data_IF_014122988800
#
_entry.id   IF_014122988800
#
_cell.length_a   1.000
_cell.length_b   1.000
_cell.length_c   1.000
_cell.angle_alpha   90.00
_cell.angle_beta   90.00
_cell.angle_gamma   90.00
#
_symmetry.space_group_name_H-M   'P 1'
#
loop_
_entity.id
_entity.type
_entity.pdbx_description
1 polymer ?
#
# COMPACT_ATOMS: atom_id res chain seq x y z
N UNK A 1 33.38 -0.11 0.99
CA UNK A 1 34.10 0.12 -0.14
C UNK A 1 35.25 1.29 -0.53
N UNK A 2 36.03 1.46 -1.43
CA UNK A 2 37.24 2.65 -1.75
C UNK A 2 36.34 3.55 -1.88
N UNK A 3 36.27 4.85 -1.02
CA UNK A 3 35.97 6.26 -1.38
C UNK A 3 36.91 7.12 -2.27
N UNK A 4 35.86 7.87 -3.38
CA UNK A 4 36.49 8.75 -4.05
C UNK A 4 37.23 9.99 -3.64
N UNK A 5 36.71 10.27 -2.21
CA UNK A 5 37.28 11.43 -1.55
C UNK A 5 38.99 10.71 -1.04
N UNK A 6 40.04 11.73 -1.58
CA UNK A 6 41.20 11.49 -1.32
C UNK A 6 41.75 11.74 0.11
N UNK A 7 40.41 11.61 1.01
CA UNK A 7 41.03 11.97 2.18
C UNK A 7 40.15 10.75 3.34
N UNK A 8 39.65 10.11 2.65
CA UNK A 8 38.80 8.54 3.06
C UNK A 8 39.69 7.62 2.13
N UNK A 9 40.08 6.52 2.87
CA UNK A 9 40.25 5.36 2.58
C UNK A 9 38.70 4.46 1.72
N UNK A 10 38.32 4.71 2.89
CA UNK A 10 36.82 4.12 2.80
C UNK A 10 34.94 4.60 3.14
N UNK A 11 34.55 4.63 2.05
CA UNK A 11 33.11 4.78 2.20
C UNK A 11 31.90 3.90 3.04
N UNK A 12 30.89 4.05 3.70
CA UNK A 12 29.98 3.37 3.58
C UNK A 12 29.28 2.68 2.41
N UNK A 13 28.67 1.57 2.72
CA UNK A 13 28.09 0.98 1.33
C UNK A 13 26.62 1.70 1.08
N UNK A 14 26.15 1.95 -0.28
CA UNK A 14 24.59 2.71 -0.87
C UNK A 14 24.34 1.18 -1.29
N UNK A 15 23.02 2.17 -1.34
CA UNK A 15 21.93 0.95 -1.95
C UNK A 15 22.03 0.69 -3.43
N UNK A 16 23.15 1.67 -4.26
CA UNK A 16 23.23 1.49 -5.78
C UNK A 16 24.61 0.91 -5.77
N UNK A 17 25.02 0.30 -4.55
CA UNK A 17 26.33 -0.64 -4.68
C UNK A 17 25.79 -2.09 -5.19
N UNK A 18 24.75 -2.04 -4.56
CA UNK A 18 23.98 -4.10 -4.81
C UNK A 18 24.43 -4.95 -4.02
N UNK A 19 25.14 -4.01 -3.28
CA UNK A 19 25.31 -5.65 -1.56
C UNK A 19 24.56 -5.64 -0.98
N UNK A 20 23.49 -4.51 -0.53
CA UNK A 20 22.24 -4.26 0.10
C UNK A 20 21.13 -4.27 -0.65
N UNK A 21 20.17 -5.90 -0.54
CA UNK A 21 19.10 -5.28 -0.94
C UNK A 21 18.23 -4.47 -0.69
N UNK A 22 17.43 -3.69 -1.43
CA UNK A 22 15.94 -3.39 -0.28
C UNK A 22 15.20 -3.84 0.24
N UNK A 23 14.61 -3.76 1.05
CA UNK A 23 13.45 -3.94 2.15
C UNK A 23 12.70 -4.55 1.60
N UNK A 24 11.41 -5.51 1.80
CA UNK A 24 10.37 -6.04 1.32
C UNK A 24 9.52 -5.10 2.62
N UNK A 25 8.43 -4.79 1.70
CA UNK A 25 7.46 -3.94 2.56
C UNK A 25 5.53 -3.64 2.12
N UNK A 26 4.82 -3.47 2.38
CA UNK A 26 3.72 -3.81 1.89
C UNK A 26 3.71 -2.26 0.69
N UNK A 27 3.24 -2.48 -0.38
CA UNK A 27 2.78 -1.88 -1.48
C UNK A 27 1.99 -0.31 -0.78
N UNK A 28 2.01 0.63 -1.48
CA UNK A 28 1.11 1.95 -0.99
C UNK A 28 0.08 1.81 -1.77
N UNK A 29 -0.89 2.12 -1.46
CA UNK A 29 -2.75 2.13 -2.45
C UNK A 29 -2.50 2.62 -3.68
N UNK A 30 -1.36 3.64 -3.85
CA UNK A 30 -1.34 3.87 -5.53
C UNK A 30 -0.36 3.45 -6.07
N UNK A 31 0.83 2.62 -5.53
CA UNK A 31 1.60 1.92 -6.04
C UNK A 31 0.84 0.25 -6.19
N UNK A 32 0.07 -0.08 -5.22
CA UNK A 32 -1.16 -1.14 -5.68
C UNK A 32 -2.11 -0.92 -7.10
N UNK A 33 -2.95 -0.08 -7.33
CA UNK A 33 -3.56 0.49 -8.19
C UNK A 33 -2.84 0.66 -9.58
N UNK A 34 -1.62 1.32 -9.42
CA UNK A 34 -0.69 1.22 -10.75
C UNK A 34 -0.69 -0.19 -11.28
N UNK A 35 0.23 -0.75 -10.31
CA UNK A 35 0.74 -2.17 -10.47
C UNK A 35 -0.45 -3.18 -10.87
N UNK A 36 -1.71 -2.78 -10.60
CA UNK A 36 -2.95 -3.43 -10.81
C UNK A 36 -3.55 -3.53 -11.86
N UNK A 37 -3.67 -1.98 -12.87
CA UNK A 37 -4.20 -1.65 -13.94
C UNK A 37 -2.76 -2.39 -14.83
N UNK A 38 -1.85 -2.08 -14.46
CA UNK A 38 -0.79 -2.89 -15.30
C UNK A 38 -1.06 -2.32 -17.12
N UNK A 39 -0.94 -1.12 -17.33
CA UNK A 39 -1.47 -0.32 -18.91
C UNK A 39 0.23 0.04 -19.97
N UNK A 40 0.83 -0.62 -19.80
CA UNK A 40 1.96 -0.81 -20.58
C UNK A 40 1.71 -1.44 -21.74
N UNK A 41 0.42 -2.58 -21.62
CA UNK A 41 -0.16 -2.74 -23.42
C UNK A 41 -1.24 -2.09 -24.00
N UNK A 42 -1.04 -1.05 -23.24
CA UNK A 42 -2.41 -0.23 -23.67
C UNK A 42 -1.91 1.73 -24.08
N UNK A 43 -0.41 1.59 -23.76
CA UNK A 43 0.18 2.93 -23.94
C UNK A 43 1.26 2.47 -25.22
N UNK A 44 0.61 3.55 -26.28
CA UNK A 44 1.52 3.83 -27.66
C UNK A 44 1.90 5.26 -27.64
N UNK A 45 3.22 6.06 -27.85
CA UNK A 45 3.74 7.07 -27.54
C UNK A 45 3.51 7.19 -26.20
N UNK A 46 3.74 7.29 -25.30
CA UNK A 46 3.21 7.36 -23.80
C UNK A 46 1.92 7.99 -23.51
N UNK A 47 1.07 7.36 -24.75
CA UNK A 47 -1.02 8.18 -24.46
C UNK A 47 -1.16 6.87 -24.35
N UNK A 48 -2.11 6.55 -22.97
CA UNK A 48 -3.14 5.93 -22.81
C UNK A 48 -4.63 5.75 -24.02
N UNK A 49 -4.51 4.82 -24.63
CA UNK A 49 -5.47 4.85 -25.44
C UNK A 49 -6.25 4.42 -25.17
N UNK A 50 -6.53 3.26 -24.12
CA UNK A 50 -7.44 2.34 -24.01
C UNK A 50 -7.12 2.23 -22.44
N UNK A 51 -8.54 2.70 -21.90
CA UNK A 51 -8.69 2.66 -20.24
C UNK A 51 -9.23 0.68 -20.14
N UNK A 52 -8.61 0.53 -18.55
CA UNK A 52 -9.03 -0.85 -18.15
C UNK A 52 -9.93 -0.50 -16.54
N UNK A 53 -11.43 -1.67 -16.48
CA UNK A 53 -11.97 -1.06 -15.42
C UNK A 53 -11.04 -1.91 -14.53
N UNK A 54 -10.81 -3.13 -14.86
CA UNK A 54 -10.30 -4.50 -14.19
C UNK A 54 -8.90 -4.36 -14.66
N UNK A 55 -8.13 -5.51 -13.97
CA UNK A 55 -6.94 -5.81 -14.24
C UNK A 55 -6.20 -6.65 -15.69
N UNK A 56 -7.35 -6.25 -16.63
CA UNK A 56 -7.67 -6.97 -17.64
C UNK A 56 -8.09 -5.95 -18.80
N UNK A 57 -8.34 -6.51 -20.23
CA UNK A 57 -8.12 -6.15 -21.09
C UNK A 57 -10.19 -5.95 -21.17
N UNK A 58 -10.87 -4.96 -21.28
CA UNK A 58 -12.31 -5.06 -21.68
C UNK A 58 -13.38 -4.44 -20.31
N UNK A 59 -14.28 -4.57 -20.52
CA UNK A 59 -15.39 -4.54 -19.52
C UNK A 59 -16.35 -5.80 -18.57
N UNK A 60 -15.66 -6.74 -19.31
CA UNK A 60 -16.49 -7.95 -18.39
C UNK A 60 -15.57 -8.75 -17.44
N UNK A 61 -16.10 -9.35 -16.80
CA UNK A 61 -15.01 -10.84 -15.78
C UNK A 61 -15.25 -12.02 -16.64
N UNK A 62 -15.51 -12.03 -18.15
CA UNK A 62 -15.42 -13.21 -18.35
C UNK A 62 -14.39 -13.29 -19.61
N UNK A 63 -13.69 -14.54 -19.81
CA UNK A 63 -12.23 -14.15 -21.13
C UNK A 63 -13.82 -14.04 -22.66
N UNK A 64 -12.64 -13.38 -23.38
CA UNK A 64 -13.32 -13.09 -24.90
C UNK A 64 -12.64 -14.06 -25.66
N UNK A 65 -11.56 -14.20 -25.61
CA UNK A 65 -10.76 -15.30 -26.56
C UNK A 65 -11.59 -16.70 -26.48
N UNK A 66 -11.65 -17.10 -27.94
CA UNK A 66 -12.55 -18.21 -28.27
C UNK A 66 -12.08 -19.58 -27.63
N UNK A 67 -10.83 -19.43 -27.57
CA UNK A 67 -10.24 -20.79 -26.87
C UNK A 67 -10.86 -21.14 -25.59
N UNK A 68 -11.21 -19.82 -24.41
CA UNK A 68 -11.50 -19.31 -23.17
C UNK A 68 -12.39 -18.85 -22.72
N UNK A 69 -13.59 -19.44 -24.26
CA UNK A 69 -14.25 -18.18 -23.90
C UNK A 69 -15.74 -18.29 -23.02
N UNK A 70 -16.00 -17.52 -21.80
CA UNK A 70 -16.72 -17.39 -21.09
C UNK A 70 -16.26 -17.61 -19.37
N UNK A 71 -14.77 -18.38 -19.50
CA UNK A 71 -14.81 -18.42 -18.36
C UNK A 71 -14.28 -17.23 -17.56
N UNK A 72 -14.35 -17.56 -16.30
CA UNK A 72 -14.52 -15.92 -15.33
C UNK A 72 -12.57 -15.89 -15.32
N UNK A 73 -12.24 -14.77 -15.22
CA UNK A 73 -10.68 -13.82 -15.39
C UNK A 73 -10.43 -14.10 -13.93
N UNK A 74 -11.33 -14.12 -12.88
CA UNK A 74 -10.95 -14.32 -11.62
C UNK A 74 -11.87 -14.57 -10.45
N UNK A 75 -11.35 -14.94 -9.30
CA UNK A 75 -11.90 -15.73 -8.33
C UNK A 75 -12.39 -14.54 -7.42
N UNK A 76 -13.97 -14.70 -7.71
CA UNK A 76 -14.99 -13.84 -6.40
C UNK A 76 -16.34 -14.02 -6.80
N UNK A 77 -17.33 -13.47 -5.98
CA UNK A 77 -18.96 -13.78 -5.72
C UNK A 77 -19.56 -13.30 -7.15
N UNK A 78 -19.66 -14.44 -7.23
CA UNK A 78 -20.88 -14.13 -8.59
C UNK A 78 -22.00 -13.07 -8.46
N UNK A 79 -22.70 -13.58 -7.34
CA UNK A 79 -24.21 -13.24 -6.80
C UNK A 79 -24.65 -13.62 -5.45
N UNK A 80 -25.19 -12.57 -4.83
CA UNK A 80 -26.08 -13.34 -3.46
C UNK A 80 -26.18 -14.50 -2.90
N UNK A 81 -25.26 -15.40 -2.69
CA UNK A 81 -25.01 -16.93 -2.26
C UNK A 81 -24.25 -17.84 -3.56
N UNK A 82 -24.22 -16.76 -4.61
CA UNK A 82 -23.32 -17.79 -5.38
C UNK A 82 -21.86 -17.54 -5.39
N UNK A 83 -21.29 -18.65 -4.90
CA UNK A 83 -19.78 -18.12 -4.77
C UNK A 83 -19.03 -19.07 -5.95
N UNK A 84 -19.79 -19.75 -6.80
CA UNK A 84 -18.98 -20.52 -7.80
C UNK A 84 -19.50 -21.03 -9.09
N UNK A 85 -21.10 -21.00 -8.87
CA UNK A 85 -21.75 -21.54 -10.13
C UNK A 85 -22.40 -23.11 -9.14
N UNK A 86 -22.92 -23.44 -10.29
CA UNK A 86 -23.33 -25.29 -10.02
C UNK A 86 -22.15 -25.92 -9.81
N UNK A 87 -22.54 -27.01 -8.90
CA UNK A 87 -21.90 -28.05 -8.93
C UNK A 87 -21.74 -29.30 -10.12
N UNK A 88 -20.25 -29.33 -10.11
CA UNK A 88 -19.80 -29.73 -11.46
C UNK A 88 -18.95 -29.23 -12.45
N UNK A 89 -19.57 -27.83 -12.78
CA UNK A 89 -18.99 -26.42 -13.53
C UNK A 89 -18.43 -25.18 -12.30
N UNK A 90 -18.14 -25.25 -11.62
CA UNK A 90 -17.13 -24.58 -11.59
C UNK A 90 -16.87 -23.47 -12.46
N UNK A 91 -17.01 -22.18 -12.59
CA UNK A 91 -17.30 -21.06 -13.02
C UNK A 91 -15.72 -20.72 -13.76
N UNK A 92 -14.98 -20.25 -12.23
CA UNK A 92 -14.33 -20.09 -11.57
C UNK A 92 -13.25 -20.86 -11.36
N UNK A 93 -13.53 -22.16 -10.85
CA UNK A 93 -12.72 -23.27 -10.76
C UNK A 93 -12.15 -22.92 -9.06
N UNK A 94 -12.86 -22.35 -8.50
CA UNK A 94 -12.25 -22.15 -7.03
C UNK A 94 -13.50 -21.95 -5.85
N UNK A 95 -13.63 -22.32 -4.62
CA UNK A 95 -14.88 -22.33 -3.98
C UNK A 95 -14.43 -21.46 -2.83
N UNK A 96 -13.12 -21.00 -2.42
CA UNK A 96 -12.44 -20.28 -1.37
C UNK A 96 -11.41 -19.62 -2.23
N UNK A 97 -10.23 -19.42 -1.74
CA UNK A 97 -8.67 -19.51 -2.12
C UNK A 97 -8.62 -20.20 -3.63
N UNK A 98 -7.79 -19.56 -4.41
CA UNK A 98 -7.18 -20.25 -5.85
C UNK A 98 -6.07 -20.63 -5.52
N UNK A 99 -4.92 -20.83 -6.01
CA UNK A 99 -3.42 -20.84 -6.28
C UNK A 99 -3.19 -19.27 -6.71
N UNK A 100 -1.87 -18.74 -6.11
CA UNK A 100 -1.21 -17.52 -6.26
C UNK A 100 -1.09 -17.30 -7.77
N UNK A 101 -1.06 -18.25 -8.99
CA UNK A 101 -0.40 -18.06 -10.02
C UNK A 101 -2.05 -18.90 -11.15
N UNK A 102 -3.66 -19.02 -10.18
CA UNK A 102 -4.21 -18.77 -11.17
C UNK A 102 -4.69 -17.78 -11.87
N UNK A 103 -5.36 -18.00 -12.69
CA UNK A 103 -6.23 -16.75 -13.91
C UNK A 103 -4.75 -15.91 -14.78
N UNK A 104 -5.26 -15.47 -15.76
CA UNK A 104 -4.21 -14.63 -16.30
C UNK A 104 -3.44 -13.52 -15.59
N UNK A 105 -2.48 -13.44 -15.83
CA UNK A 105 -1.49 -12.47 -15.18
C UNK A 105 -1.91 -11.09 -15.79
N UNK A 106 -1.47 -9.79 -15.14
CA UNK A 106 -1.91 -8.86 -16.48
C UNK A 106 -0.52 -8.25 -16.77
N UNK A 107 -0.65 -6.72 -17.09
CA UNK A 107 0.84 -6.54 -18.44
C UNK A 107 1.96 -6.90 -17.79
N UNK A 108 2.26 -6.69 -16.34
CA UNK A 108 3.59 -6.67 -15.24
C UNK A 108 3.28 -7.98 -14.52
N UNK A 109 3.01 -8.88 -15.56
CA UNK A 109 3.31 -10.38 -14.90
C UNK A 109 2.31 -10.66 -13.17
N UNK A 110 1.55 -9.92 -13.20
CA UNK A 110 0.89 -9.67 -11.56
C UNK A 110 -0.38 -10.66 -11.92
N UNK A 111 -0.42 -11.65 -11.10
CA UNK A 111 -1.53 -12.91 -10.55
C UNK A 111 -2.26 -12.45 -9.93
N UNK A 112 -3.84 -12.44 -9.73
CA UNK A 112 -4.85 -12.20 -8.80
C UNK A 112 -4.76 -10.63 -8.17
N UNK A 113 -4.67 -9.49 -9.19
CA UNK A 113 -4.50 -8.35 -8.83
C UNK A 113 -6.06 -7.99 -8.60
N UNK A 114 -7.27 -8.97 -8.93
CA UNK A 114 -8.41 -8.86 -8.42
C UNK A 114 -8.53 -10.25 -8.12
N UNK A 115 -10.01 -10.43 -7.08
CA UNK A 115 -10.48 -11.39 -6.76
C UNK A 115 -9.33 -12.28 -5.55
N UNK A 116 -9.85 -13.49 -5.26
CA UNK A 116 -8.49 -13.89 -4.28
C UNK A 116 -8.47 -14.09 -3.27
N UNK A 117 -7.47 -13.31 -2.50
CA UNK A 117 -8.15 -12.37 -1.42
C UNK A 117 -7.69 -10.77 -1.50
N UNK A 118 -8.77 -9.88 -0.46
CA UNK A 118 -8.34 -8.66 -0.69
C UNK A 118 -6.54 -8.48 0.12
N UNK A 119 -5.91 -7.36 -0.08
CA UNK A 119 -4.60 -6.99 0.15
C UNK A 119 -4.42 -6.10 1.09
N UNK A 120 -3.67 -6.16 1.74
CA UNK A 120 -3.48 -5.05 2.37
C UNK A 120 -2.81 -4.63 1.83
N UNK A 121 -2.38 -2.73 1.88
CA UNK A 121 -1.93 -1.58 1.49
C UNK A 121 -0.85 -0.85 2.69
N UNK A 122 0.05 0.05 2.78
CA UNK A 122 0.38 0.28 3.86
C UNK A 122 -0.23 1.90 4.54
N UNK A 123 -1.32 1.86 3.35
CA UNK A 123 -1.89 3.43 3.90
C UNK A 123 -3.12 3.37 4.94
N UNK A 124 -3.21 4.62 5.11
CA UNK A 124 -4.22 4.86 6.47
C UNK A 124 -5.56 5.24 5.51
N UNK A 125 -6.60 5.05 6.06
CA UNK A 125 -7.98 4.94 5.68
C UNK A 125 -8.47 6.40 5.93
N UNK A 126 -8.66 6.83 5.52
CA UNK A 126 -9.83 8.51 5.35
C UNK A 126 -10.92 8.46 4.13
N UNK A 127 -11.87 8.36 4.63
CA UNK A 127 -12.99 9.17 2.98
C UNK A 127 -12.36 9.56 2.26
N UNK A 128 -11.85 10.79 2.64
CA UNK A 128 -11.95 12.26 1.85
C UNK A 128 -10.16 12.10 1.25
N UNK A 129 -9.41 10.90 1.65
CA UNK A 129 -7.95 10.98 0.97
C UNK A 129 -8.29 11.91 -0.17
N UNK A 130 -9.23 10.92 -1.12
CA UNK A 130 -8.89 11.37 -2.61
C UNK A 130 -9.19 12.77 -3.13
N UNK A 131 -9.46 13.67 -2.15
CA UNK A 131 -9.80 15.03 -2.69
C UNK A 131 -8.90 15.89 -1.60
N UNK A 132 -8.24 15.30 -0.72
CA UNK A 132 -7.00 15.85 0.12
C UNK A 132 -5.40 15.72 -0.42
N UNK A 133 -5.17 14.48 -1.59
CA UNK A 133 -3.77 14.34 -1.78
C UNK A 133 -4.06 14.67 -3.27
N UNK A 134 -2.62 15.57 -3.63
CA UNK A 134 -2.95 14.92 -4.99
C UNK A 134 -1.05 15.17 -5.33
N UNK A 135 -0.77 14.81 -6.37
CA UNK A 135 0.60 14.68 -7.12
C UNK A 135 0.75 13.17 -7.17
N UNK A 136 2.27 12.59 -7.14
CA UNK A 136 3.08 11.65 -7.50
C UNK A 136 2.71 10.48 -6.55
N UNK A 137 2.32 9.28 -6.13
CA UNK A 137 2.10 8.05 -5.43
C UNK A 137 2.08 9.15 -3.99
N UNK A 138 0.60 9.42 -3.90
CA UNK A 138 0.51 9.99 -2.74
C UNK A 138 0.10 8.91 -1.22
N UNK A 139 0.63 9.19 -0.47
CA UNK A 139 0.72 8.41 0.79
C UNK A 139 0.13 8.73 2.00
N UNK A 140 -0.81 8.20 2.63
CA UNK A 140 -1.35 8.85 4.12
C UNK A 140 -0.58 7.41 5.18
N UNK A 141 -0.14 7.87 6.14
CA UNK A 141 0.65 7.16 7.10
C UNK A 141 2.28 7.75 7.73
N UNK A 142 2.42 8.74 6.83
CA UNK A 142 3.71 9.37 7.45
C UNK A 142 4.28 9.48 9.28
N UNK A 143 5.28 8.40 9.41
CA UNK A 143 6.14 8.66 10.81
C UNK A 143 7.24 8.70 10.70
N UNK A 144 7.94 10.07 10.89
CA UNK A 144 9.23 10.40 10.50
C UNK A 144 9.84 9.82 11.50
N UNK A 145 11.26 9.22 11.54
CA UNK A 145 12.03 8.46 11.83
C UNK A 145 13.68 8.29 11.48
N UNK A 146 14.19 8.41 12.72
CA UNK A 146 15.51 8.51 12.45
C UNK A 146 16.41 7.68 13.39
N UNK A 147 17.87 7.45 13.02
CA UNK A 147 18.58 6.42 13.57
C UNK A 147 18.55 6.57 15.08
N UNK A 148 18.40 5.44 15.64
CA UNK A 148 18.89 5.55 17.63
C UNK A 148 20.27 5.56 17.62
N UNK A 149 20.60 6.36 18.66
CA UNK A 149 22.20 7.04 18.91
C UNK A 149 22.11 6.56 20.36
N UNK A 150 23.97 6.55 20.63
CA UNK A 150 24.09 6.04 22.35
C UNK A 150 24.22 7.76 22.75
N UNK A 151 24.77 7.57 23.92
CA UNK A 151 24.73 8.72 24.79
C UNK A 151 25.85 9.94 24.21
N UNK A 152 26.69 9.05 23.41
CA UNK A 152 27.95 9.35 23.01
C UNK A 152 28.32 10.17 21.33
N UNK A 153 26.78 9.91 21.20
CA UNK A 153 26.08 10.10 19.93
C UNK A 153 26.60 9.34 18.27
N UNK A 154 26.96 8.07 18.68
CA UNK A 154 27.32 7.04 17.75
C UNK A 154 25.62 6.25 17.56
N UNK A 155 26.13 5.62 16.37
CA UNK A 155 25.01 4.63 16.17
C UNK A 155 24.56 3.74 17.34
N UNK A 156 23.59 3.13 17.89
CA UNK A 156 23.15 2.58 18.68
C UNK A 156 23.48 0.85 17.59
N UNK A 157 23.67 -0.33 18.72
CA UNK A 157 24.41 -1.95 18.32
C UNK A 157 23.11 -2.15 17.46
N UNK A 158 22.98 -2.77 16.10
CA UNK A 158 22.35 -3.40 16.25
C UNK A 158 21.17 -4.64 16.62
N UNK A 159 19.98 -4.56 15.69
CA UNK A 159 19.16 -5.74 16.61
C UNK A 159 19.37 -7.15 16.93
N UNK A 160 18.62 -7.80 17.74
CA UNK A 160 18.69 -9.43 17.29
C UNK A 160 18.89 -9.81 15.91
N UNK A 161 18.44 -9.31 15.25
CA UNK A 161 18.45 -9.52 13.15
C UNK A 161 18.88 -8.58 11.99
N UNK A 162 20.11 -8.44 13.18
CA UNK A 162 21.02 -7.51 12.06
C UNK A 162 21.24 -6.25 11.77
N UNK A 163 19.73 -5.28 12.51
CA UNK A 163 18.98 -4.26 11.58
C UNK A 163 19.34 -2.90 12.53
N UNK A 164 19.42 -1.71 11.58
CA UNK A 164 19.10 -0.82 12.25
C UNK A 164 18.26 0.25 12.94
N UNK A 165 18.38 0.01 14.13
CA UNK A 165 17.30 0.63 15.63
C UNK A 165 17.27 2.17 14.91
N UNK A 166 15.77 2.42 14.49
CA UNK A 166 15.11 3.63 14.76
C UNK A 166 14.04 4.07 15.62
N UNK A 167 13.72 5.08 15.72
CA UNK A 167 13.54 5.97 16.88
C UNK A 167 11.99 6.87 16.19
N UNK A 168 11.41 7.80 16.35
CA UNK A 168 10.36 8.98 16.18
C UNK A 168 11.54 10.33 16.08
N UNK A 169 11.04 11.10 15.43
CA UNK A 169 12.26 12.45 15.47
C UNK A 169 11.60 12.96 16.45
N UNK A 170 12.73 13.75 17.41
CA UNK A 170 12.26 14.36 18.83
C UNK A 170 12.30 15.99 18.34
N UNK A 171 11.63 16.82 18.11
CA UNK A 171 11.42 18.29 17.58
C UNK A 171 12.83 19.25 18.11
N UNK A 172 13.03 18.43 19.31
CA UNK A 172 14.40 19.25 20.31
C UNK A 172 15.85 18.70 19.53
N UNK A 173 15.82 17.20 19.80
CA UNK A 173 16.69 16.69 19.28
C UNK A 173 17.33 16.42 18.13
N UNK A 174 16.31 16.78 17.20
CA UNK A 174 16.88 16.19 15.54
C UNK A 174 16.35 17.91 15.21
N UNK A 175 16.46 19.03 15.34
CA UNK A 175 16.10 19.75 14.88
C UNK A 175 15.41 20.57 14.01
N UNK A 176 14.04 20.08 14.29
CA UNK A 176 13.04 19.90 13.62
C UNK A 176 12.35 21.53 12.98
N UNK A 177 12.84 22.52 14.09
CA UNK A 177 12.95 23.78 14.25
C UNK A 177 13.57 24.22 12.63
N UNK A 178 14.86 23.60 12.24
CA UNK A 178 15.09 24.24 11.48
C UNK A 178 14.73 23.51 10.45
N UNK A 179 14.37 22.57 10.29
CA UNK A 179 14.25 21.76 9.05
C UNK A 179 12.78 22.25 8.05
N UNK A 180 12.79 22.29 7.27
CA UNK A 180 11.21 22.91 5.94
C UNK A 180 10.27 21.83 5.52
N UNK A 181 10.40 20.51 5.92
CA UNK A 181 9.56 19.77 5.62
C UNK A 181 8.59 19.15 6.62
N UNK A 182 8.84 19.16 7.67
CA UNK A 182 7.90 18.81 8.87
C UNK A 182 8.29 18.91 10.32
N UNK A 183 7.86 19.36 11.37
CA UNK A 183 7.80 19.95 12.44
C UNK A 183 7.57 18.90 13.11
N UNK A 184 6.73 17.56 12.93
CA UNK A 184 6.17 16.34 14.07
C UNK A 184 6.96 15.36 13.79
N UNK A 185 6.64 14.66 14.42
CA UNK A 185 7.28 13.05 14.03
C UNK A 185 6.15 12.42 13.23
N UNK A 186 4.80 11.83 13.89
CA UNK A 186 3.64 11.43 13.66
C UNK A 186 2.88 12.44 13.09
N UNK A 187 2.56 12.47 11.75
CA UNK A 187 1.80 12.88 10.83
C UNK A 187 0.93 12.13 10.03
N UNK A 188 0.35 11.24 11.09
CA UNK A 188 -0.78 10.30 10.31
C UNK A 188 -2.08 10.73 10.00
N UNK A 189 -2.73 11.61 10.79
CA UNK A 189 -3.77 12.68 11.04
C UNK A 189 -3.54 13.86 10.30
N UNK A 190 -2.99 14.64 10.11
CA UNK A 190 -2.87 15.88 9.62
C UNK A 190 -3.76 15.97 8.51
N UNK A 191 -4.30 17.35 8.36
CA UNK A 191 -5.60 17.77 7.77
C UNK A 191 -6.70 16.79 8.32
N UNK A 192 -6.66 15.59 8.99
CA UNK A 192 -7.80 14.77 9.19
C UNK A 192 -7.48 13.80 10.48
N UNK A 193 -7.92 14.82 11.60
CA UNK A 193 -7.76 14.14 12.73
C UNK A 193 -6.94 14.83 13.84
N UNK A 194 -6.23 15.68 13.75
CA UNK A 194 -4.78 16.76 13.95
C UNK A 194 -6.36 17.95 14.90
N UNK A 195 -5.17 18.28 15.29
CA UNK A 195 -5.38 20.00 16.15
C UNK A 195 -6.46 20.38 15.37
N UNK A 196 -6.07 21.25 14.74
CA UNK A 196 -6.65 22.25 13.71
C UNK A 196 -7.71 21.60 12.76
N UNK A 197 -7.55 20.47 12.56
CA UNK A 197 -8.88 19.48 12.10
C UNK A 197 -10.27 19.14 12.83
N UNK A 198 -9.64 19.20 14.15
CA UNK A 198 -10.36 18.71 15.48
C UNK A 198 -11.39 19.54 15.59
N UNK A 199 -12.34 18.94 16.32
CA UNK A 199 -14.00 20.00 17.24
C UNK A 199 -13.25 20.72 18.46
N UNK A 200 -11.75 20.12 18.61
CA UNK A 200 -11.29 21.02 20.19
C UNK A 200 -9.83 21.87 19.39
N UNK A 201 -10.25 22.51 17.94
CA UNK A 201 -9.03 22.79 17.76
C UNK A 201 -8.94 24.69 18.74
N UNK A 202 -9.53 24.62 19.66
CA UNK A 202 -9.12 26.00 20.86
C UNK A 202 -8.72 25.76 21.87
N UNK A 203 -8.85 24.36 22.38
CA UNK A 203 -8.23 23.70 23.43
C UNK A 203 -7.67 22.92 23.34
N UNK A 204 -6.36 22.86 23.01
CA UNK A 204 -5.17 21.76 23.25
C UNK A 204 -5.11 21.02 24.39
N UNK A 205 -5.97 20.74 25.88
CA UNK A 205 -5.66 20.40 27.08
C UNK A 205 -6.63 18.75 26.63
N UNK A 206 -7.90 19.51 25.87
CA UNK A 206 -9.16 18.19 25.71
C UNK A 206 -8.37 17.58 24.68
N UNK A 207 -7.65 18.18 23.58
CA UNK A 207 -7.31 17.38 22.84
C UNK A 207 -6.53 16.61 23.30
N UNK A 208 -5.53 17.01 23.68
CA UNK A 208 -4.49 15.53 24.36
C UNK A 208 -4.95 14.86 25.11
N UNK A 209 -6.21 14.87 26.26
CA UNK A 209 -6.70 14.30 26.73
C UNK A 209 -7.38 13.16 26.01
N UNK A 210 -8.33 13.24 24.89
CA UNK A 210 -8.91 12.74 24.21
C UNK A 210 -7.99 11.39 22.97
N UNK A 211 -7.20 12.29 22.62
CA UNK A 211 -6.41 11.69 21.28
C UNK A 211 -6.71 11.32 19.91
N UNK A 212 -7.16 10.28 19.51
CA UNK A 212 -7.58 10.02 18.26
C UNK A 212 -9.41 10.66 18.64
N UNK A 213 -9.72 10.02 19.92
CA UNK A 213 -11.23 10.61 20.03
C UNK A 213 -11.49 12.15 19.63
N UNK A 214 -10.60 12.99 19.66
CA UNK A 214 -11.09 13.89 19.51
C UNK A 214 -11.87 14.30 17.89
N UNK A 215 -11.11 13.64 16.97
CA UNK A 215 -12.29 13.95 15.53
C UNK A 215 -13.22 12.23 15.64
N UNK A 216 -12.55 11.16 15.58
CA UNK A 216 -13.14 9.81 15.62
C UNK A 216 -13.20 8.81 16.73
N UNK A 217 -14.46 8.99 17.61
CA UNK A 217 -14.98 8.09 18.51
C UNK A 217 -14.93 6.77 18.12
N UNK A 218 -13.70 6.06 18.20
CA UNK A 218 -13.71 4.98 17.63
C UNK A 218 -14.09 3.91 18.13
N UNK A 219 -15.63 2.82 17.61
CA UNK A 219 -16.26 1.97 17.93
C UNK A 219 -17.58 2.58 18.79
N UNK A 220 -17.55 4.09 18.77
CA UNK A 220 -19.05 4.73 19.10
C UNK A 220 -19.61 5.08 18.21
N UNK A 221 -19.06 5.92 17.21
CA UNK A 221 -19.26 6.53 15.66
C UNK A 221 -19.03 6.20 14.64
N UNK A 222 -17.80 5.54 14.44
CA UNK A 222 -16.97 5.41 13.46
C UNK A 222 -15.93 4.35 13.40
N UNK A 223 -16.11 3.35 12.51
CA UNK A 223 -14.57 2.65 12.26
C UNK A 223 -13.54 3.09 12.02
N UNK A 224 -13.41 4.42 11.77
CA UNK A 224 -12.03 4.93 11.06
C UNK A 224 -11.57 5.30 12.69
N UNK A 225 -9.69 5.32 12.28
CA UNK A 225 -9.43 5.73 13.51
C UNK A 225 -7.76 5.36 12.71
N UNK A 226 -5.86 6.20 13.54
CA UNK A 226 -4.91 6.00 12.94
C UNK A 226 -4.43 4.96 12.69
N UNK A 227 -5.04 3.38 12.94
CA UNK A 227 -4.86 2.12 12.98
C UNK A 227 -5.46 1.67 11.35
N UNK A 228 -6.96 2.41 11.49
CA UNK A 228 -7.64 1.81 10.03
C UNK A 228 -6.58 1.59 8.81
N UNK A 229 -6.55 0.58 8.44
CA UNK A 229 -5.59 0.27 7.13
C UNK A 229 -6.81 0.15 5.98
N UNK A 230 -5.99 0.54 4.81
CA UNK A 230 -6.39 0.31 3.36
C UNK A 230 -6.45 -1.00 2.97
N UNK A 231 -7.01 -1.67 2.58
CA UNK A 231 -7.43 -2.97 1.98
C UNK A 231 -7.90 -3.43 0.24
N UNK A 232 -7.32 -3.58 -0.81
CA UNK A 232 -7.76 -3.26 -2.35
C UNK A 232 -7.75 -4.92 -2.67
N UNK A 233 -8.71 -4.71 -3.96
CA UNK A 233 -8.41 -5.59 -5.03
C UNK A 233 -9.84 -6.97 -5.00
N UNK A 234 -10.43 -6.73 -4.07
CA UNK A 234 -11.57 -7.88 -3.53
C UNK A 234 -11.14 -8.93 -2.69
N UNK A 235 -12.45 -9.94 -2.91
CA UNK A 235 -11.68 -11.35 -2.74
C UNK A 235 -12.52 -12.70 -3.36
N UNK A 236 -12.34 -14.15 -2.79
CA UNK A 236 -13.21 -14.58 -3.31
C UNK A 236 -14.47 -14.49 -2.69
N UNK A 237 -15.09 -13.77 -1.67
CA UNK A 237 -16.60 -13.33 -0.81
C UNK A 237 -16.89 -12.46 -1.59
N UNK A 238 -16.42 -11.36 -2.28
CA UNK A 238 -16.06 -9.97 -3.05
C UNK A 238 -17.03 -10.06 -4.36
N UNK A 239 -18.26 -9.19 -4.46
CA UNK A 239 -18.63 -8.63 -5.71
C UNK A 239 -17.23 -8.30 -6.52
N UNK A 240 -18.28 -8.65 -8.11
CA UNK A 240 -17.03 -7.68 -8.56
C UNK A 240 -17.00 -6.47 -8.74
N UNK A 241 -17.57 -5.33 -8.24
CA UNK A 241 -17.58 -4.04 -8.12
C UNK A 241 -15.99 -3.96 -7.52
N UNK A 242 -15.57 -4.82 -6.18
CA UNK A 242 -14.57 -3.89 -5.71
C UNK A 242 -13.32 -5.21 -6.57
N UNK A 243 -13.39 -5.67 -7.57
CA UNK A 243 -12.36 -5.93 -8.07
C UNK A 243 -11.72 -5.08 -8.70
N UNK A 244 -12.83 -3.85 -9.05
CA UNK A 244 -12.28 -2.45 -9.92
C UNK A 244 -10.59 -2.09 -9.20
N UNK A 245 -9.61 -1.66 -9.34
CA UNK A 245 -8.18 -1.32 -8.84
C UNK A 245 -8.58 0.02 -8.00
N UNK A 246 -9.60 0.99 -8.74
CA UNK A 246 -9.83 2.21 -7.74
C UNK A 246 -10.87 1.82 -6.59
N UNK A 247 -11.30 1.44 -5.82
CA UNK A 247 -11.71 0.77 -4.95
C UNK A 247 -11.27 0.21 -3.99
N UNK A 248 -12.02 1.29 -2.65
CA UNK A 248 -10.96 1.06 -1.71
C UNK A 248 -12.15 0.54 -0.58
N UNK A 249 -11.60 -0.40 0.62
CA UNK A 249 -11.83 -0.50 2.07
C UNK A 249 -11.22 -0.36 2.68
N UNK A 250 -11.24 -0.67 4.49
CA UNK A 250 -10.40 -0.87 5.27
C UNK A 250 -11.06 -1.38 6.35
N UNK A 251 -9.81 -1.67 7.06
CA UNK A 251 -9.84 -2.93 8.35
C UNK A 251 -8.81 -2.25 9.37
N UNK A 252 -9.01 -2.48 10.59
CA UNK A 252 -8.26 -2.41 12.01
C UNK A 252 -6.90 -2.67 11.61
N UNK A 253 -5.73 -2.54 11.86
CA UNK A 253 -4.79 -3.19 11.26
C UNK A 253 -4.24 -4.44 12.57
N UNK A 254 -4.89 -4.14 13.68
CA UNK A 254 -5.09 -5.47 14.23
C UNK A 254 -5.80 -6.31 14.41
N UNK A 255 -6.53 -6.53 13.27
CA UNK A 255 -7.77 -7.34 12.67
C UNK A 255 -7.37 -8.31 11.65
N UNK A 256 -7.98 -9.53 11.35
CA UNK A 256 -7.67 -10.57 10.59
C UNK A 256 -9.07 -11.19 10.20
N UNK A 257 -9.06 -11.25 8.42
CA UNK A 257 -9.94 -12.03 8.19
C UNK A 257 -9.61 -13.03 7.10
N UNK A 258 -10.70 -14.21 6.67
CA UNK A 258 -10.24 -15.07 6.05
C UNK A 258 -9.89 -14.59 4.48
N UNK A 259 -10.53 -13.64 3.96
CA UNK A 259 -10.36 -13.11 2.93
C UNK A 259 -9.36 -12.11 2.21
N UNK A 260 -8.62 -11.61 3.34
CA UNK A 260 -7.73 -10.79 3.72
C UNK A 260 -6.12 -11.45 3.65
N UNK A 261 -5.20 -11.00 2.73
CA UNK A 261 -3.67 -11.44 2.77
C UNK A 261 -3.19 -10.09 2.27
N UNK A 262 -2.00 -10.23 1.66
CA UNK A 262 -1.04 -9.03 1.33
C UNK A 262 -0.01 -9.59 0.13
N UNK A 263 0.71 -8.42 -0.21
CA UNK A 263 1.97 -9.06 -1.20
C UNK A 263 2.68 -7.77 -0.89
N UNK A 264 3.88 -8.00 -1.15
CA UNK A 264 5.18 -7.48 -0.63
C UNK A 264 5.74 -6.67 -2.09
N UNK A 265 5.89 -5.36 -1.46
CA UNK A 265 7.07 -4.35 -2.78
C UNK A 265 7.87 -3.99 -2.19
N UNK A 266 8.89 -4.15 -3.13
CA UNK A 266 9.86 -3.66 -3.05
C UNK A 266 10.46 -2.27 -3.66
N UNK A 267 11.78 -1.54 -3.65
CA UNK A 267 12.41 -0.49 -3.91
C UNK A 267 13.06 -0.86 -5.20
N UNK A 268 12.61 -0.94 -6.37
CA UNK A 268 13.74 -1.51 -7.50
C UNK A 268 15.16 -0.63 -7.28
N UNK A 269 16.39 -1.33 -7.88
CA UNK A 269 18.04 -0.98 -7.83
C UNK A 269 18.08 -0.60 -9.27
N UNK A 270 18.81 -0.05 -9.52
CA UNK A 270 19.39 0.29 -11.19
C UNK A 270 18.96 1.32 -11.92
N UNK A 271 19.05 1.49 -13.13
CA UNK A 271 17.94 1.89 -14.33
C UNK A 271 16.54 2.08 -14.56
N UNK A 272 16.40 3.03 -14.59
CA UNK A 272 14.67 3.29 -14.64
C UNK A 272 14.05 2.37 -15.59
N UNK A 273 14.82 1.89 -17.06
CA UNK A 273 14.55 1.30 -18.27
C UNK A 273 14.32 -0.09 -18.04
N UNK A 274 14.70 -0.87 -17.16
CA UNK A 274 15.50 -2.02 -17.06
C UNK A 274 16.78 -2.69 -17.40
N UNK A 275 16.84 -3.70 -17.87
CA UNK A 275 18.03 -4.48 -18.57
C UNK A 275 17.73 -4.54 -20.15
N UNK A 276 16.30 -4.31 -20.44
CA UNK A 276 16.42 -4.31 -21.87
C UNK A 276 15.92 -3.05 -22.65
N UNK A 277 16.47 -2.36 -22.55
CA UNK A 277 16.93 -1.08 -23.22
C UNK A 277 18.21 -0.74 -23.78
#
# INVERSE_FOLDING_TARGET
MIDLDPNKETRNVRIEDGILLPEYRLPTEAEWEYASLGLVGNTVGELIIERKFYPWNGHGVRNADEKYLGQMLANFKRGRGDNMGVAGLLNDNAEITAPVYSYWPNDYGLYNMAGNVSEWVMDVYRPMTLEDVDDFRPFRGNVFKTLVRDEEGYLAEKDSLGRMKYREVNPEDDNLANRRNYKKADVINYEDGDLESSIYYDDQASFEEKGEGSMYDFGKTTLISDRARVYKGASWNDRAYWMTPGTRRFLSEDQASPHIGFRCAMIRVGSPVGLTY
#
